data_IF_066333603329
#
_entry.id   IF_066333603329
#
_cell.length_a   1.000
_cell.length_b   1.000
_cell.length_c   1.000
_cell.angle_alpha   90.00
_cell.angle_beta   90.00
_cell.angle_gamma   90.00
#
_symmetry.space_group_name_H-M   'P 1'
#
loop_
_entity.id
_entity.type
_entity.pdbx_description
1 polymer ?
#
# COMPACT_ATOMS: atom_id res chain seq x y z
N UNK A 1 -14.69 -1.16 -32.27
CA UNK A 1 -14.55 -2.69 -31.46
C UNK A 1 -12.69 -2.84 -30.86
N UNK A 2 -12.26 -1.50 -30.33
CA UNK A 2 -10.93 -1.60 -29.45
C UNK A 2 -10.69 -2.78 -28.83
N UNK A 3 -10.42 -4.03 -29.00
CA UNK A 3 -9.94 -5.20 -28.12
C UNK A 3 -9.06 -4.56 -27.15
N UNK A 4 -9.70 -4.34 -26.23
CA UNK A 4 -9.31 -3.95 -24.68
C UNK A 4 -7.94 -4.73 -24.48
N UNK A 5 -6.82 -4.53 -24.56
CA UNK A 5 -4.97 -5.26 -24.28
C UNK A 5 -5.27 -5.53 -22.97
N UNK A 6 -6.36 -6.92 -23.06
CA UNK A 6 -5.81 -8.09 -21.99
C UNK A 6 -4.15 -8.63 -21.57
N UNK A 7 -3.44 -7.37 -21.06
CA UNK A 7 -2.27 -7.90 -20.68
C UNK A 7 -2.03 -8.51 -19.55
N UNK A 8 -1.32 -9.77 -19.56
CA UNK A 8 -0.93 -10.24 -18.63
C UNK A 8 -0.59 -9.64 -17.35
N UNK A 9 -0.50 -10.25 -16.27
CA UNK A 9 -0.04 -9.74 -15.14
C UNK A 9 1.11 -9.36 -14.86
N UNK A 10 1.66 -8.49 -14.79
CA UNK A 10 3.13 -8.00 -14.69
C UNK A 10 3.79 -8.74 -13.47
N UNK A 11 3.27 -8.43 -12.59
CA UNK A 11 3.80 -8.62 -10.94
C UNK A 11 2.68 -9.46 -9.67
N UNK A 12 3.15 -10.27 -9.45
CA UNK A 12 2.99 -10.85 -8.28
C UNK A 12 2.03 -9.87 -6.85
N UNK A 13 0.81 -9.97 -6.63
CA UNK A 13 0.79 -9.34 -4.99
C UNK A 13 1.12 -10.32 -4.13
N UNK A 14 1.67 -9.73 -3.08
CA UNK A 14 1.64 -10.28 -1.71
C UNK A 14 1.93 -9.13 -0.59
N UNK A 15 1.49 -9.73 0.60
CA UNK A 15 0.70 -8.88 1.61
C UNK A 15 2.00 -9.13 3.08
N UNK A 16 2.18 -8.02 3.58
CA UNK A 16 2.84 -8.24 4.82
C UNK A 16 2.10 -8.84 5.86
N UNK A 17 2.45 -9.00 7.15
CA UNK A 17 1.18 -9.02 8.51
C UNK A 17 1.18 -7.41 8.63
N UNK A 18 1.92 -6.45 8.43
CA UNK A 18 2.11 -5.42 9.21
C UNK A 18 0.56 -4.66 8.17
N UNK A 19 0.70 -5.16 6.70
CA UNK A 19 -0.27 -4.56 6.00
C UNK A 19 -2.02 -5.21 6.24
N UNK A 20 -1.84 -6.64 6.79
CA UNK A 20 -3.73 -7.07 7.43
C UNK A 20 -3.13 -6.54 8.89
N UNK A 21 -2.23 -6.31 9.76
CA UNK A 21 -2.70 -5.21 10.94
C UNK A 21 -3.80 -4.00 11.15
N UNK A 22 -3.16 -2.90 9.82
CA UNK A 22 -3.43 -2.20 9.51
C UNK A 22 -5.01 -2.18 8.93
N UNK A 23 -5.30 -3.20 7.96
CA UNK A 23 -6.68 -3.51 7.69
C UNK A 23 -7.65 -3.74 8.66
N UNK A 24 -7.14 -4.57 9.69
CA UNK A 24 -7.91 -4.58 10.94
C UNK A 24 -8.04 -3.37 12.00
N UNK A 25 -7.43 -2.89 12.16
CA UNK A 25 -7.29 -1.29 13.07
C UNK A 25 -8.12 -0.38 12.08
N UNK A 26 -8.51 -0.42 10.73
CA UNK A 26 -9.32 0.24 9.85
C UNK A 26 -10.74 -0.31 9.98
N UNK A 27 -10.71 -1.33 10.14
CA UNK A 27 -12.02 -2.56 10.00
C UNK A 27 -12.50 -1.64 11.60
N UNK A 28 -12.12 -1.79 12.62
CA UNK A 28 -12.21 -1.61 13.78
C UNK A 28 -12.79 0.30 14.04
N UNK A 29 -11.87 0.81 13.78
CA UNK A 29 -12.12 2.44 12.96
C UNK A 29 -13.77 2.56 12.84
N UNK A 30 -14.27 2.18 11.78
CA UNK A 30 -15.67 1.82 10.75
C UNK A 30 -16.58 1.24 11.93
N UNK A 31 -16.50 0.28 12.66
CA UNK A 31 -17.60 -0.30 13.41
C UNK A 31 -17.46 0.57 14.57
N UNK A 32 -16.53 1.46 15.29
CA UNK A 32 -16.53 2.16 15.96
C UNK A 32 -17.48 3.47 15.93
N UNK A 33 -16.98 3.87 14.19
CA UNK A 33 -17.94 5.34 14.23
C UNK A 33 -19.19 4.89 13.69
N UNK A 34 -19.98 3.16 13.80
CA UNK A 34 -21.09 3.05 13.09
C UNK A 34 -21.30 3.27 11.76
N UNK A 35 -20.02 2.50 10.81
CA UNK A 35 -20.26 3.29 9.61
C UNK A 35 -19.43 1.78 8.93
N UNK A 36 -20.13 0.22 9.62
CA UNK A 36 -19.21 -0.71 8.60
C UNK A 36 -19.46 -0.43 7.37
N UNK A 37 -20.15 -0.32 6.60
CA UNK A 37 -19.97 0.05 4.88
C UNK A 37 -18.55 0.52 4.37
N UNK A 38 -18.06 1.47 5.31
CA UNK A 38 -16.59 1.91 5.03
C UNK A 38 -15.67 1.19 4.82
N UNK A 39 -15.42 0.25 5.68
CA UNK A 39 -14.87 -1.09 5.31
C UNK A 39 -15.01 -1.91 4.13
N UNK A 40 -16.05 -2.17 3.58
CA UNK A 40 -16.85 -3.09 2.61
C UNK A 40 -16.24 -2.05 1.22
N UNK A 41 -16.61 -0.74 1.19
CA UNK A 41 -16.37 -0.03 0.25
C UNK A 41 -14.50 -0.03 0.55
N UNK A 42 -13.65 0.21 1.09
CA UNK A 42 -12.17 0.23 0.85
C UNK A 42 -11.99 -1.34 0.52
N UNK A 43 -12.45 -3.01 0.80
CA UNK A 43 -12.11 -3.81 0.64
C UNK A 43 -12.35 -4.24 -0.98
N UNK A 44 -13.55 -3.79 -1.67
CA UNK A 44 -13.88 -3.51 -3.10
C UNK A 44 -13.10 -2.56 -3.60
N UNK A 45 -12.27 -1.35 -3.06
CA UNK A 45 -11.56 -0.61 -3.76
C UNK A 45 -10.20 -0.98 -4.09
N UNK A 46 -9.89 -1.67 -2.99
CA UNK A 46 -8.52 -2.88 -2.99
C UNK A 46 -8.78 -3.10 -4.15
N UNK A 47 -9.88 -4.80 -3.99
CA UNK A 47 -9.68 -5.63 -5.27
C UNK A 47 -9.84 -5.31 -6.22
N UNK A 48 -10.99 -4.55 -6.37
CA UNK A 48 -11.24 -4.08 -7.74
C UNK A 48 -10.52 -3.09 -8.60
N UNK A 49 -9.64 -2.38 -7.82
CA UNK A 49 -8.87 -1.44 -8.27
C UNK A 49 -7.46 -1.22 -8.29
N UNK A 50 -7.14 -1.00 -7.06
CA UNK A 50 -6.19 -0.76 -6.70
C UNK A 50 -4.83 -2.10 -7.16
N UNK A 51 -5.46 -3.47 -6.74
CA UNK A 51 -4.68 -4.65 -6.92
C UNK A 51 -4.61 -4.87 -8.18
N UNK A 52 -5.88 -4.69 -8.75
CA UNK A 52 -5.68 -4.73 -10.71
C UNK A 52 -4.60 -4.31 -11.26
N UNK A 53 -4.66 -2.74 -10.76
CA UNK A 53 -3.74 -1.62 -10.96
C UNK A 53 -2.44 -2.10 -11.28
N UNK A 54 -1.69 -2.53 -9.67
CA UNK A 54 -0.57 -3.07 -9.33
C UNK A 54 -0.25 -4.20 -10.37
N UNK A 55 -0.98 -4.68 -10.10
CA UNK A 55 -0.82 -6.27 -11.20
C UNK A 55 -0.14 -5.86 -12.46
N UNK A 56 -1.09 -5.18 -13.33
CA UNK A 56 -0.42 -4.29 -14.32
C UNK A 56 0.33 -3.28 -14.89
N UNK A 57 0.78 -2.38 -13.64
CA UNK A 57 1.42 -1.29 -13.70
C UNK A 57 1.96 -1.40 -12.48
N UNK A 58 3.11 -2.17 -11.77
CA UNK A 58 3.64 -2.17 -10.34
C UNK A 58 4.22 -0.56 -10.19
N UNK A 59 4.76 0.11 -11.26
CA UNK A 59 5.74 0.99 -10.97
C UNK A 59 4.92 2.45 -10.81
N UNK A 60 3.47 2.63 -11.01
CA UNK A 60 2.29 3.38 -10.87
C UNK A 60 2.69 4.52 -9.81
N UNK A 61 3.01 3.77 -8.77
CA UNK A 61 3.08 4.68 -7.60
C UNK A 61 4.06 5.73 -7.36
N UNK A 62 3.68 7.25 -6.75
CA UNK A 62 5.10 8.05 -6.32
C UNK A 62 6.44 7.48 -5.66
N UNK A 63 7.29 7.67 -6.12
CA UNK A 63 8.71 7.09 -5.47
C UNK A 63 8.85 7.71 -3.92
N UNK A 64 8.42 6.97 -2.86
CA UNK A 64 8.22 7.08 -1.47
C UNK A 64 9.50 7.82 -0.82
N UNK A 65 10.40 7.63 -0.77
CA UNK A 65 12.36 7.81 -1.30
C UNK A 65 12.28 9.11 -1.51
N UNK A 66 11.92 9.80 -2.18
CA UNK A 66 12.64 11.19 -3.19
C UNK A 66 12.85 11.90 -2.44
N UNK A 67 12.45 12.08 -1.05
CA UNK A 67 12.53 13.07 0.17
C UNK A 67 13.15 12.52 1.17
N UNK A 68 14.51 12.74 1.81
CA UNK A 68 15.21 12.38 2.56
C UNK A 68 14.56 12.82 3.99
N UNK A 69 13.80 11.84 4.68
CA UNK A 69 12.76 12.42 6.18
C UNK A 69 13.94 13.07 6.98
N UNK A 70 13.33 14.20 7.36
CA UNK A 70 14.17 15.04 8.47
C UNK A 70 14.64 15.01 9.55
N UNK A 71 13.50 14.04 10.16
CA UNK A 71 13.46 13.51 11.65
C UNK A 71 14.75 12.38 11.62
N UNK A 72 15.13 12.32 12.98
CA UNK A 72 16.25 10.91 12.87
C UNK A 72 15.54 9.59 13.09
N UNK A 73 14.54 9.24 13.94
CA UNK A 73 13.86 8.51 13.61
C UNK A 73 13.52 7.69 12.57
N UNK A 74 12.97 8.99 11.60
CA UNK A 74 12.41 8.24 10.05
C UNK A 74 13.87 7.96 9.07
N UNK A 75 15.11 8.58 9.87
CA UNK A 75 16.10 8.57 8.75
C UNK A 75 16.57 6.81 9.14
N UNK A 76 16.47 7.15 10.62
CA UNK A 76 17.00 5.38 11.06
C UNK A 76 16.35 4.56 10.69
N UNK A 77 14.67 4.33 10.49
CA UNK A 77 14.12 3.76 9.78
C UNK A 77 14.64 3.37 8.41
N UNK A 78 14.63 4.25 7.29
CA UNK A 78 14.87 4.50 6.02
C UNK A 78 16.35 3.91 6.05
N UNK A 79 17.23 3.69 6.92
CA UNK A 79 18.44 2.94 6.96
C UNK A 79 18.52 1.54 7.10
N UNK A 80 17.54 1.21 7.70
CA UNK A 80 17.00 -0.66 8.10
C UNK A 80 16.44 -0.76 6.13
N UNK A 81 15.47 0.04 5.52
CA UNK A 81 14.94 -0.18 4.33
C UNK A 81 16.14 -0.65 3.30
N UNK A 82 17.11 0.40 3.26
CA UNK A 82 18.05 0.70 2.16
C UNK A 82 19.34 -1.00 2.25
N UNK A 83 19.29 -1.35 3.45
CA UNK A 83 19.58 -2.68 2.61
C UNK A 83 19.03 -3.56 2.14
N UNK A 84 17.52 -3.40 1.37
CA UNK A 84 16.91 -4.74 0.56
C UNK A 84 16.55 -3.97 -0.29
N UNK A 85 17.40 -2.62 -0.65
CA UNK A 85 17.37 -2.03 -2.37
C UNK A 85 15.91 -1.54 -2.59
N UNK A 86 14.88 -1.94 -1.89
CA UNK A 86 13.06 -2.16 -2.64
C UNK A 86 12.88 -0.84 -3.30
N UNK A 87 12.20 -0.56 -3.80
CA UNK A 87 11.85 0.53 -5.03
C UNK A 87 10.51 0.82 -4.08
N UNK A 88 10.41 1.24 -3.01
CA UNK A 88 9.45 1.65 -2.19
C UNK A 88 8.45 2.89 -2.45
N UNK A 89 7.08 3.04 -2.86
CA UNK A 89 6.46 3.33 -3.80
C UNK A 89 5.08 3.52 -2.77
N UNK A 90 4.32 4.90 -2.95
CA UNK A 90 3.24 5.55 -2.23
C UNK A 90 1.57 5.18 -3.44
N UNK A 91 0.72 4.43 -3.12
CA UNK A 91 -0.33 4.50 -3.79
C UNK A 91 -1.71 5.52 -3.21
N UNK A 92 -1.86 6.43 -3.86
CA UNK A 92 -2.96 7.61 -3.19
C UNK A 92 -4.34 7.45 -3.46
N UNK A 93 -5.29 6.52 -2.88
CA UNK A 93 -6.70 6.35 -3.18
C UNK A 93 -7.56 7.76 -2.65
N UNK A 94 -8.50 7.74 -2.86
CA UNK A 94 -9.83 9.17 -1.92
C UNK A 94 -8.91 9.39 -0.34
N UNK A 95 -9.59 7.89 0.46
CA UNK A 95 -9.26 8.40 1.67
C UNK A 95 -7.89 7.32 2.07
N UNK A 96 -7.19 7.06 1.35
CA UNK A 96 -6.47 5.79 2.05
C UNK A 96 -5.36 6.23 1.02
N UNK A 97 -3.62 5.66 1.87
CA UNK A 97 -2.53 5.49 1.11
C UNK A 97 -2.03 4.02 1.46
N UNK A 98 -1.63 3.86 0.72
CA UNK A 98 -0.88 1.88 0.12
C UNK A 98 0.75 2.67 0.07
N UNK A 99 1.42 1.98 1.18
CA UNK A 99 3.01 1.50 0.98
C UNK A 99 3.32 0.54 0.57
N UNK A 100 3.77 0.23 -0.80
CA UNK A 100 4.22 -1.04 -1.38
C UNK A 100 5.40 -1.00 -1.93
N UNK A 101 6.49 -1.92 -1.52
CA UNK A 101 7.78 -2.07 -2.90
C UNK A 101 7.78 -2.91 -3.80
N UNK A 102 8.19 -3.10 -5.04
CA UNK A 102 8.75 -3.59 -6.07
C UNK A 102 9.98 -3.86 -6.67
N UNK A 103 9.80 -5.14 -6.36
CA UNK A 103 11.27 -6.08 -6.95
C UNK A 103 10.87 -6.98 -7.80
N UNK A 104 12.23 -7.72 -8.27
CA UNK A 104 12.41 -8.41 -8.77
C UNK A 104 12.63 -9.79 -8.17
N UNK A 105 11.50 -10.79 -8.22
CA UNK A 105 11.56 -12.17 -8.15
C UNK A 105 12.54 -13.67 -8.82
N UNK A 106 13.57 -13.67 -8.73
CA UNK A 106 14.35 -14.63 -9.52
C UNK A 106 13.84 -16.01 -8.85
N UNK A 107 13.76 -17.13 -9.64
CA UNK A 107 14.02 -17.25 -11.07
C UNK A 107 12.98 -16.68 -12.11
N UNK A 108 12.15 -15.93 -11.77
CA UNK A 108 10.95 -16.07 -12.82
C UNK A 108 11.04 -14.50 -13.36
N UNK A 109 10.55 -14.05 -14.32
CA UNK A 109 10.42 -12.73 -15.00
C UNK A 109 9.58 -11.75 -14.58
N UNK A 110 8.59 -12.49 -13.73
CA UNK A 110 7.39 -11.49 -12.79
C UNK A 110 7.98 -10.25 -11.97
N UNK A 111 7.59 -9.27 -11.68
CA UNK A 111 7.65 -8.25 -9.99
C UNK A 111 6.84 -8.64 -9.33
N UNK A 112 7.36 -8.58 -7.93
CA UNK A 112 6.96 -8.77 -7.05
C UNK A 112 6.63 -7.25 -6.14
N UNK A 113 5.75 -7.14 -5.93
CA UNK A 113 4.81 -5.81 -5.39
C UNK A 113 4.03 -6.87 -3.62
N UNK A 114 5.21 -6.14 -2.94
CA UNK A 114 5.47 -6.13 -1.70
C UNK A 114 3.89 -4.78 -1.09
N UNK A 115 2.71 -5.22 -0.58
CA UNK A 115 1.73 -4.21 0.20
C UNK A 115 2.39 -3.95 1.67
N UNK A 116 2.99 -3.23 1.71
CA UNK A 116 3.69 -3.06 3.68
C UNK A 116 3.09 -2.26 4.90
N UNK A 117 1.96 -1.04 4.11
CA UNK A 117 0.82 -0.49 4.76
C UNK A 117 0.13 0.02 4.32
N UNK A 118 -1.34 0.02 5.31
CA UNK A 118 -2.03 0.72 4.37
C UNK A 118 -2.33 1.96 5.64
N UNK A 119 -3.15 2.92 5.18
CA UNK A 119 -3.47 4.16 6.16
C UNK A 119 -4.45 4.85 5.63
N UNK A 120 -5.64 5.35 6.92
CA UNK A 120 -6.63 5.96 6.52
C UNK A 120 -6.51 7.70 6.59
N UNK A 121 -6.93 8.35 5.70
CA UNK A 121 -6.68 9.79 6.07
C UNK A 121 -7.03 10.55 6.99
N UNK A 122 -7.93 10.58 7.49
CA UNK A 122 -8.92 10.90 8.63
C UNK A 122 -8.85 10.02 9.82
N UNK A 123 -7.46 9.21 10.30
CA UNK A 123 -6.81 8.96 11.44
C UNK A 123 -6.24 9.71 11.91
N UNK A 124 -6.45 10.93 11.96
CA UNK A 124 -5.27 12.09 12.14
C UNK A 124 -5.98 12.64 13.58
N UNK A 125 -6.92 11.90 14.49
CA UNK A 125 -6.61 12.20 15.80
C UNK A 125 -6.11 11.57 16.28
N UNK A 126 -4.82 12.21 17.04
CA UNK A 126 -4.03 12.02 17.88
C UNK A 126 -4.75 12.46 19.27
N UNK A 127 -5.24 11.40 20.03
CA UNK A 127 -5.93 11.14 21.14
C UNK A 127 -5.11 10.84 21.92
N UNK A 128 -4.24 11.69 22.84
CA UNK A 128 -3.57 11.40 24.05
C UNK A 128 -5.27 11.38 24.99
N UNK A 129 -4.37 10.20 26.01
CA UNK A 129 -5.38 10.43 27.86
C UNK A 129 -4.88 10.16 28.59
N UNK A 130 -4.72 11.03 29.38
CA UNK A 130 -4.03 11.72 30.65
C UNK A 130 -3.99 10.40 31.34
#
# INVERSE_FOLDING_TARGET
MIASDEKEPLAEIRYTANFAANLEGIAAFWDESGFAKGYDRLLEELTDVVLTHLERHPRMGRPFMNRQPESIEAQMALARLDEQSAEIREYVMDDYLVLYSVHESRPHPHLVVQLLAIKHHKQLSFWFQP
#
